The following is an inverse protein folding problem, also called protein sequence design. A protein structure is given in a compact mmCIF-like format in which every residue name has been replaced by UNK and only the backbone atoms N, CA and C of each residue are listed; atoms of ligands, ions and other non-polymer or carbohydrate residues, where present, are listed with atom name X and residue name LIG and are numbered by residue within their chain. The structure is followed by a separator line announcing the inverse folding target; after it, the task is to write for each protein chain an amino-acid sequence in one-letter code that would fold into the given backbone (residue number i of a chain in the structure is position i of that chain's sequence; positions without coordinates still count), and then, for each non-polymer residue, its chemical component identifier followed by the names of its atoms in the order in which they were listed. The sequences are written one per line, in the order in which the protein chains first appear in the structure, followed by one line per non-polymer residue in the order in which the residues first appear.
data_IF_245556012566
#
_entry.id   IF_245556012566
#
_cell.length_a   1.000
_cell.length_b   1.000
_cell.length_c   1.000
_cell.angle_alpha   90.00
_cell.angle_beta   90.00
_cell.angle_gamma   90.00
#
_symmetry.space_group_name_H-M   'P 1'
#
loop_
_entity.id
_entity.type
_entity.pdbx_description
1 polymer ?
#
# COMPACT_ATOMS: atom_id res chain seq x y z
N UNK A 1 16.54 -0.62 -16.46
CA UNK A 1 17.71 0.35 -16.17
C UNK A 1 17.78 1.86 -15.65
N UNK A 2 17.54 2.45 -16.60
CA UNK A 2 17.27 4.40 -16.26
C UNK A 2 16.24 4.92 -15.40
N UNK A 3 14.77 4.12 -15.28
CA UNK A 3 13.89 4.13 -14.57
C UNK A 3 14.04 3.77 -13.31
N UNK A 4 14.64 2.82 -13.08
CA UNK A 4 15.33 2.74 -11.52
C UNK A 4 16.13 3.56 -10.76
N UNK A 5 17.02 4.06 -11.13
CA UNK A 5 17.40 5.17 -10.61
C UNK A 5 17.20 6.15 -10.66
N UNK A 6 16.07 6.70 -11.25
CA UNK A 6 15.37 7.98 -11.34
C UNK A 6 14.12 7.81 -10.14
N UNK A 7 13.65 6.58 -9.68
CA UNK A 7 12.88 6.49 -8.60
C UNK A 7 13.74 6.72 -7.74
N UNK A 8 14.44 6.10 -7.08
CA UNK A 8 15.36 5.89 -6.32
C UNK A 8 16.41 7.43 -6.00
N UNK A 9 16.30 8.40 -6.80
CA UNK A 9 16.96 9.54 -6.33
C UNK A 9 15.76 10.15 -6.56
N UNK A 10 14.78 10.32 -6.58
CA UNK A 10 13.87 10.87 -6.12
C UNK A 10 13.09 10.54 -4.81
N UNK A 11 12.96 9.13 -3.95
CA UNK A 11 12.94 9.21 -3.09
C UNK A 11 13.65 9.58 -2.06
N UNK A 12 14.97 9.40 -1.92
CA UNK A 12 16.08 9.58 -1.38
C UNK A 12 16.11 11.32 -1.62
N UNK A 13 15.72 12.17 -2.37
CA UNK A 13 15.20 13.55 -2.64
C UNK A 13 14.05 14.01 -1.63
N UNK A 14 13.24 13.75 -1.83
CA UNK A 14 12.07 13.32 -0.68
C UNK A 14 12.51 13.34 0.60
N UNK A 15 13.34 11.96 0.74
CA UNK A 15 13.24 11.84 2.37
C UNK A 15 14.13 13.20 3.12
N UNK A 16 15.20 13.70 2.37
CA UNK A 16 16.07 14.86 2.49
C UNK A 16 15.21 15.97 2.39
N UNK A 17 14.38 16.23 2.02
CA UNK A 17 13.62 17.62 2.13
C UNK A 17 12.21 17.48 2.91
N UNK A 18 11.55 16.22 3.72
CA UNK A 18 10.73 16.63 4.32
C UNK A 18 9.32 16.20 3.79
N UNK A 19 9.46 15.51 2.94
CA UNK A 19 8.36 15.02 2.07
C UNK A 19 7.51 13.54 2.92
N UNK A 20 8.29 13.10 2.80
CA UNK A 20 8.08 11.36 3.41
C UNK A 20 9.29 10.38 3.88
N UNK A 21 8.71 9.71 5.10
CA UNK A 21 9.60 9.07 5.50
C UNK A 21 9.10 7.15 5.68
N UNK A 22 9.56 6.53 5.98
CA UNK A 22 8.96 4.86 6.54
C UNK A 22 8.93 5.07 7.57
N UNK A 23 7.43 4.74 8.34
CA UNK A 23 7.03 5.14 9.63
C UNK A 23 7.86 3.88 10.48
N UNK A 24 8.01 4.83 12.02
CA UNK A 24 8.75 3.73 12.91
C UNK A 24 10.43 3.83 12.71
N UNK A 25 10.77 4.11 11.89
CA UNK A 25 12.15 3.85 10.88
C UNK A 25 13.34 3.96 12.25
N UNK A 26 13.27 4.77 12.85
CA UNK A 26 14.42 4.68 14.02
C UNK A 26 13.92 3.19 15.03
N UNK A 27 12.73 2.45 14.73
CA UNK A 27 12.68 1.30 15.57
C UNK A 27 12.41 0.17 14.37
N UNK A 28 13.37 0.09 13.29
CA UNK A 28 13.50 -0.78 12.16
C UNK A 28 12.11 -0.74 11.52
N UNK A 29 11.21 0.23 11.38
CA UNK A 29 10.30 0.37 10.66
C UNK A 29 9.00 -0.88 9.94
N UNK A 30 8.07 -0.18 9.65
CA UNK A 30 6.75 -1.40 9.41
C UNK A 30 6.99 -1.49 7.51
N UNK A 31 7.05 -2.30 6.75
CA UNK A 31 6.88 -2.42 5.47
C UNK A 31 5.28 -1.89 5.01
N UNK A 32 5.32 -1.00 3.93
CA UNK A 32 4.47 -0.37 3.89
C UNK A 32 3.62 0.66 4.36
N UNK A 33 4.51 1.30 5.22
CA UNK A 33 3.86 2.80 6.00
C UNK A 33 4.64 3.53 6.30
N UNK A 34 4.42 5.06 6.22
CA UNK A 34 5.03 6.10 5.54
C UNK A 34 4.51 7.51 6.55
N UNK A 35 5.36 7.98 7.17
CA UNK A 35 5.05 9.52 7.87
C UNK A 35 4.99 10.58 6.74
N UNK A 36 3.87 10.75 6.56
CA UNK A 36 4.51 12.69 5.53
C UNK A 36 4.90 13.40 6.36
N UNK A 37 6.29 14.36 6.06
CA UNK A 37 6.87 15.16 6.81
C UNK A 37 5.97 16.35 6.52
N UNK A 38 6.52 18.00 7.16
CA UNK A 38 6.10 19.18 6.12
C UNK A 38 5.15 19.70 5.39
N UNK A 39 6.29 19.12 4.15
CA UNK A 39 5.86 19.45 3.01
C UNK A 39 5.37 18.17 2.03
N UNK A 40 5.58 16.75 2.56
CA UNK A 40 4.50 15.68 2.18
C UNK A 40 3.11 15.80 2.65
N UNK A 41 2.86 16.39 4.27
CA UNK A 41 1.72 16.44 4.22
C UNK A 41 0.49 17.80 3.33
N UNK A 42 1.68 19.34 3.21
CA UNK A 42 1.03 19.80 2.47
C UNK A 42 0.32 19.12 1.32
N UNK A 43 1.71 18.66 0.61
CA UNK A 43 1.27 18.52 -0.90
C UNK A 43 -0.14 17.29 -0.76
N UNK A 44 -0.19 16.07 -0.07
CA UNK A 44 -0.70 15.80 0.29
C UNK A 44 -2.29 16.22 0.40
N UNK A 45 -2.55 17.06 1.25
CA UNK A 45 -3.63 18.25 1.30
C UNK A 45 -4.25 19.16 0.03
N UNK A 46 -3.19 19.37 -0.70
CA UNK A 46 -3.69 19.92 -1.98
C UNK A 46 -3.39 19.03 -3.21
N UNK A 47 -3.50 17.84 -3.13
CA UNK A 47 -3.79 17.12 -4.17
C UNK A 47 -5.60 16.49 -3.65
N UNK A 48 -5.85 15.97 -2.57
CA UNK A 48 -6.64 16.00 -1.32
C UNK A 48 -7.94 16.86 -2.23
N UNK A 49 -7.48 17.90 -1.81
CA UNK A 49 -8.36 19.27 -2.00
C UNK A 49 -8.54 19.51 -3.54
N UNK A 50 -7.70 19.23 -4.30
CA UNK A 50 -8.05 19.70 -5.76
C UNK A 50 -8.46 18.30 -6.55
N UNK A 51 -8.74 17.00 -6.09
CA UNK A 51 -8.95 15.78 -6.15
C UNK A 51 -11.18 16.16 -6.08
N UNK A 52 -11.02 16.52 -4.43
CA UNK A 52 -12.36 17.01 -4.23
C UNK A 52 -13.25 18.03 -4.81
N UNK A 53 -12.33 18.66 -5.42
CA UNK A 53 -12.45 20.13 -6.11
C UNK A 53 -13.19 19.61 -6.89
N UNK A 54 -12.43 18.88 -8.07
CA UNK A 54 -12.55 18.33 -9.31
C UNK A 54 -13.52 17.40 -9.59
N UNK A 55 -13.76 16.63 -8.69
CA UNK A 55 -14.90 15.19 -8.98
C UNK A 55 -15.73 15.29 -8.14
N UNK A 56 -16.25 16.36 -7.31
CA UNK A 56 -17.29 16.78 -6.74
C UNK A 56 -17.96 17.62 -6.37
N UNK A 57 -17.34 18.87 -6.12
CA UNK A 57 -17.50 20.03 -6.14
C UNK A 57 -17.83 21.11 -7.48
N UNK A 58 -17.20 20.75 -8.77
CA UNK A 58 -17.22 21.66 -9.95
C UNK A 58 -18.11 20.57 -10.71
N UNK A 59 -19.05 19.28 -9.89
CA UNK A 59 -19.98 18.51 -10.63
C UNK A 59 -21.60 18.83 -10.24
N UNK A 60 -22.31 18.87 -11.13
CA UNK A 60 -23.80 19.37 -10.95
C UNK A 60 -24.44 17.96 -10.04
N UNK A 61 -23.71 16.64 -10.92
CA UNK A 61 -24.36 15.15 -10.75
C UNK A 61 -23.69 14.61 -9.80
N UNK A 62 -22.90 15.29 -8.41
CA UNK A 62 -22.58 14.19 -7.73
C UNK A 62 -22.37 14.87 -6.56
N UNK A 63 -22.70 14.45 -5.63
CA UNK A 63 -22.67 14.69 -3.92
C UNK A 63 -21.52 13.84 -3.55
N UNK A 64 -20.93 14.95 -2.01
CA UNK A 64 -20.28 13.97 -1.16
C UNK A 64 -20.79 13.80 0.00
N UNK A 65 -20.43 11.94 -0.26
CA UNK A 65 -20.86 11.04 1.06
C UNK A 65 -19.20 11.18 1.96
N UNK A 66 -19.42 11.24 3.39
CA UNK A 66 -18.56 10.67 4.30
C UNK A 66 -19.28 9.38 5.06
N UNK A 67 -19.41 7.78 5.34
CA UNK A 67 -19.45 7.01 5.82
C UNK A 67 -18.23 6.73 6.97
N UNK A 68 -18.95 6.18 8.23
CA UNK A 68 -18.03 5.64 8.97
C UNK A 68 -17.04 4.52 8.26
N UNK A 69 -16.10 4.22 9.01
CA UNK A 69 -14.93 3.09 8.38
C UNK A 69 -14.87 1.96 8.91
N UNK A 70 -15.66 2.52 9.96
CA UNK A 70 -16.01 1.07 10.97
C UNK A 70 -17.09 0.70 11.10
N UNK A 71 -17.83 -0.30 10.39
CA UNK A 71 -19.38 -0.74 10.23
C UNK A 71 -19.48 -1.73 10.55
N UNK A 72 -20.87 -2.05 10.58
CA UNK A 72 -21.54 -3.39 11.15
C UNK A 72 -21.32 -4.60 10.16
N UNK A 73 -20.75 -5.96 10.97
CA UNK A 73 -20.44 -7.05 10.36
C UNK A 73 -21.51 -7.12 8.90
N UNK A 74 -22.79 -6.80 9.16
CA UNK A 74 -23.61 -6.99 8.06
C UNK A 74 -23.45 -6.56 6.65
N UNK A 75 -23.15 -5.31 6.92
CA UNK A 75 -22.44 -4.49 5.93
C UNK A 75 -21.64 -5.29 4.93
N UNK A 76 -20.83 -5.88 5.17
CA UNK A 76 -19.52 -6.98 4.38
C UNK A 76 -20.15 -7.84 3.63
N UNK A 77 -21.01 -8.62 4.66
CA UNK A 77 -21.48 -9.77 4.40
C UNK A 77 -22.74 -9.28 3.56
N UNK A 78 -23.44 -8.55 3.51
CA UNK A 78 -24.29 -8.18 2.06
C UNK A 78 -23.82 -7.78 1.13
N UNK A 79 -22.74 -7.14 1.18
CA UNK A 79 -21.85 -6.59 -0.09
C UNK A 79 -21.00 -7.70 -0.54
N UNK A 80 -20.60 -9.02 -0.29
CA UNK A 80 -20.18 -10.13 -0.40
C UNK A 80 -18.18 -10.28 0.10
N UNK A 81 -17.97 -8.63 0.49
CA UNK A 81 -16.58 -8.73 0.97
C UNK A 81 -16.07 -9.65 1.77
N UNK A 82 -17.20 -10.02 2.67
CA UNK A 82 -16.46 -11.41 3.66
C UNK A 82 -16.07 -12.74 3.30
N UNK A 83 -16.74 -12.64 2.10
CA UNK A 83 -16.63 -14.42 1.41
C UNK A 83 -15.89 -14.01 0.18
N UNK A 84 -15.23 -12.87 -0.32
CA UNK A 84 -13.88 -12.98 -0.96
C UNK A 84 -12.87 -12.18 -1.01
N UNK A 85 -12.72 -11.70 0.55
CA UNK A 85 -11.58 -11.36 0.98
C UNK A 85 -10.63 -12.09 2.04
N UNK A 86 -10.20 -12.92 0.41
CA UNK A 86 -9.22 -14.42 0.72
C UNK A 86 -8.71 -14.34 0.10
N UNK A 87 -7.78 -13.97 0.48
CA UNK A 87 -5.64 -13.92 -0.58
C UNK A 87 -5.63 -15.15 0.08
N UNK A 88 -5.10 -16.33 -0.80
CA UNK A 88 -4.26 -17.61 -0.53
C UNK A 88 -2.80 -17.19 -0.56
N UNK A 89 -2.16 -17.35 0.83
CA UNK A 89 -0.97 -17.01 1.13
C UNK A 89 -0.10 -18.24 0.98
N UNK A 90 0.77 -18.61 0.15
CA UNK A 90 1.83 -19.83 0.60
C UNK A 90 2.90 -19.41 1.16
N UNK A 91 3.47 -19.74 1.86
CA UNK A 91 4.87 -19.48 2.08
C UNK A 91 6.41 -20.34 1.73
N UNK A 92 6.96 -19.55 1.47
CA UNK A 92 8.80 -20.13 1.59
C UNK A 92 9.27 -20.98 2.36
N UNK A 93 9.40 -22.72 2.25
CA UNK A 93 9.62 -23.36 2.98
C UNK A 93 11.56 -23.12 3.21
N UNK A 94 11.73 -22.42 2.85
CA UNK A 94 13.43 -22.35 3.13
C UNK A 94 13.51 -20.75 3.91
N UNK A 95 13.22 -19.58 3.48
CA UNK A 95 13.31 -18.65 4.10
C UNK A 95 11.98 -17.90 4.86
N UNK A 96 10.98 -19.33 4.91
CA UNK A 96 9.40 -18.93 5.44
C UNK A 96 8.93 -17.15 5.23
N UNK A 97 9.34 -16.47 4.30
CA UNK A 97 8.88 -15.33 3.62
C UNK A 97 7.12 -15.77 3.09
N UNK A 98 5.98 -14.84 3.34
CA UNK A 98 5.03 -15.47 2.85
C UNK A 98 4.71 -14.31 1.65
N UNK A 99 3.88 -15.00 0.66
CA UNK A 99 3.32 -13.93 -0.93
C UNK A 99 1.78 -14.76 -0.95
N UNK A 100 1.60 -14.06 -2.04
CA UNK A 100 0.32 -14.44 -1.97
C UNK A 100 0.33 -15.26 -3.69
N UNK A 101 -0.42 -16.44 -3.48
CA UNK A 101 -0.79 -17.45 -4.21
C UNK A 101 -1.17 -17.18 -5.87
N UNK A 102 -1.20 -15.90 -5.78
CA UNK A 102 -1.90 -15.44 -7.45
C UNK A 102 -0.45 -14.28 -7.95
N UNK A 103 0.53 -14.09 -7.09
CA UNK A 103 1.63 -13.29 -7.60
C UNK A 103 2.74 -13.66 -6.64
N UNK A 104 3.37 -14.80 -7.78
CA UNK A 104 4.75 -15.52 -7.13
C UNK A 104 5.81 -15.16 -7.73
N UNK A 105 6.78 -14.48 -7.40
CA UNK A 105 7.30 -13.68 -7.93
C UNK A 105 9.26 -14.49 -8.06
N UNK A 106 9.47 -14.54 -9.29
CA UNK A 106 10.65 -15.50 -9.93
C UNK A 106 11.88 -15.11 -9.34
N UNK A 107 11.46 -14.10 -8.10
CA UNK A 107 12.99 -13.36 -7.21
C UNK A 107 13.83 -14.55 -6.49
N UNK A 108 14.89 -14.47 -6.32
CA UNK A 108 15.68 -15.04 -5.81
C UNK A 108 15.57 -15.41 -4.30
N UNK A 109 15.72 -16.57 -3.60
CA UNK A 109 14.86 -16.33 -2.03
C UNK A 109 16.56 -16.28 -1.26
N UNK A 110 16.49 -15.69 -0.39
CA UNK A 110 17.52 -15.20 0.42
C UNK A 110 18.17 -16.38 1.19
N UNK A 111 17.85 -17.42 1.14
CA UNK A 111 18.48 -18.63 1.62
C UNK A 111 19.19 -19.78 0.32
N UNK A 112 18.94 -18.87 -0.96
CA UNK A 112 19.82 -19.11 -2.10
C UNK A 112 18.93 -19.95 -3.18
N UNK A 113 19.20 -19.85 -4.39
CA UNK A 113 17.81 -20.21 -5.80
C UNK A 113 16.78 -20.27 -5.75
N UNK A 114 16.02 -20.80 -5.70
CA UNK A 114 14.36 -20.25 -6.12
C UNK A 114 13.64 -20.70 -4.83
N UNK A 115 12.69 -19.95 -4.36
CA UNK A 115 11.50 -20.20 -3.69
C UNK A 115 10.68 -21.47 -3.83
N UNK A 116 10.68 -22.54 -2.68
CA UNK A 116 9.45 -23.79 -2.38
C UNK A 116 8.96 -23.39 -1.92
N UNK A 117 7.43 -23.34 -2.10
CA UNK A 117 6.53 -23.25 -2.06
C UNK A 117 5.65 -24.01 -1.48
N UNK A 118 5.26 -23.76 -0.03
CA UNK A 118 3.75 -24.77 0.19
C UNK A 118 2.47 -24.49 -0.18
N UNK A 119 1.58 -25.34 -0.25
CA UNK A 119 0.18 -25.37 -0.87
C UNK A 119 -0.45 -24.14 -0.08
N UNK A 120 -1.28 -23.65 -1.17
CA UNK A 120 -2.20 -22.59 -0.36
C UNK A 120 -2.98 -22.69 0.71
N UNK A 121 -2.98 -21.91 1.69
CA UNK A 121 -4.02 -21.51 2.82
C UNK A 121 -4.84 -20.28 2.78
#
# INVERSE_FOLDING_TARGET
MENENKLEKIVSWAKRRGFIWPSSEIYGGIGGFYDFGPYGVELKNNIKNLWWKTFVQDREDVVGLESSVIMSNKVWQASGHEKGFIDQLVECKKCHQRFKADDLTDEKCQQGGKHEFTSPK
#
